data_IF_137998980426
#
_entry.id   IF_137998980426
#
_cell.length_a   1.000
_cell.length_b   1.000
_cell.length_c   1.000
_cell.angle_alpha   90.00
_cell.angle_beta   90.00
_cell.angle_gamma   90.00
#
_symmetry.space_group_name_H-M   'P 1'
#
loop_
_entity.id
_entity.type
_entity.pdbx_description
1 polymer ?
#
# COMPACT_ATOMS: atom_id res chain seq x y z
N UNK A 1 -46.72 2.25 7.41
CA UNK A 1 -45.86 2.39 5.74
C UNK A 1 -44.74 2.71 5.76
N UNK A 2 -43.18 1.94 5.89
CA UNK A 2 -41.95 1.67 5.34
C UNK A 2 -41.33 3.14 5.33
N UNK A 3 -40.37 3.70 5.46
CA UNK A 3 -39.15 3.20 6.60
C UNK A 3 -38.21 3.78 6.72
N UNK A 4 -37.25 3.83 7.93
CA UNK A 4 -36.65 5.20 8.21
C UNK A 4 -34.85 4.54 7.92
N UNK A 5 -34.10 4.72 7.18
CA UNK A 5 -32.58 3.95 6.78
C UNK A 5 -31.96 3.37 7.66
N UNK A 6 -31.80 2.03 7.17
CA UNK A 6 -30.47 1.61 8.22
C UNK A 6 -29.22 2.15 8.10
N UNK A 7 -29.21 3.12 8.69
CA UNK A 7 -27.90 3.76 9.10
C UNK A 7 -27.57 4.20 10.40
N UNK A 8 -27.25 2.68 10.96
CA UNK A 8 -26.90 2.41 12.56
C UNK A 8 -25.59 3.43 12.81
N UNK A 9 -25.40 3.99 13.41
CA UNK A 9 -24.21 5.12 13.80
C UNK A 9 -23.20 4.40 14.41
N UNK A 10 -22.05 4.99 13.79
CA UNK A 10 -20.83 4.33 13.79
C UNK A 10 -20.36 4.56 15.33
N UNK A 11 -19.95 3.58 15.67
CA UNK A 11 -19.07 3.34 17.31
C UNK A 11 -17.62 3.50 17.19
N UNK A 12 -17.82 4.83 16.82
CA UNK A 12 -16.16 5.07 17.37
C UNK A 12 -15.99 5.74 18.86
N UNK A 13 -15.05 5.01 19.24
CA UNK A 13 -13.98 5.60 20.62
C UNK A 13 -14.12 6.90 20.73
N UNK A 14 -14.74 7.67 21.52
CA UNK A 14 -14.33 9.13 21.77
C UNK A 14 -12.72 9.46 21.88
N UNK A 15 -12.30 10.71 20.83
CA UNK A 15 -11.28 11.01 21.11
C UNK A 15 -10.39 11.62 22.08
N UNK A 16 -11.66 11.71 22.93
CA UNK A 16 -10.69 12.18 24.75
C UNK A 16 -10.58 10.59 25.24
N UNK A 17 -10.47 9.54 24.59
CA UNK A 17 -10.26 8.43 25.37
C UNK A 17 -12.04 7.62 26.14
N UNK A 18 -11.91 6.50 26.78
CA UNK A 18 -12.83 6.12 27.42
C UNK A 18 -13.46 6.10 28.98
N UNK A 19 -14.70 6.38 29.12
CA UNK A 19 -15.07 6.29 30.08
C UNK A 19 -14.12 5.67 31.27
N UNK A 20 -14.34 5.56 32.48
CA UNK A 20 -13.95 4.38 33.46
C UNK A 20 -14.72 3.35 33.50
N UNK A 21 -14.02 1.93 33.40
CA UNK A 21 -14.76 1.13 33.54
C UNK A 21 -15.40 0.63 31.92
N UNK A 22 -15.43 1.33 30.94
CA UNK A 22 -15.55 0.74 29.65
C UNK A 22 -14.58 0.52 28.72
N UNK A 23 -14.53 -0.82 28.05
CA UNK A 23 -13.43 -1.34 27.20
C UNK A 23 -14.08 -0.84 25.65
N UNK A 24 -12.66 -0.62 24.84
CA UNK A 24 -12.98 -0.34 23.83
C UNK A 24 -13.12 -1.31 22.48
N UNK A 25 -14.57 -1.26 22.44
CA UNK A 25 -15.09 -2.31 20.70
C UNK A 25 -14.71 -1.82 19.97
N UNK A 26 -14.35 -0.59 19.56
CA UNK A 26 -13.46 -0.28 18.05
C UNK A 26 -12.19 0.22 17.76
N UNK A 27 -11.35 -0.14 17.31
CA UNK A 27 -10.27 1.27 17.47
C UNK A 27 -10.03 1.71 16.68
N UNK A 28 -9.04 2.97 16.53
CA UNK A 28 -8.97 3.80 15.26
C UNK A 28 -7.70 4.25 15.73
N UNK A 29 -6.36 4.48 14.40
CA UNK A 29 -5.42 5.43 14.50
C UNK A 29 -5.87 6.88 14.41
N UNK A 30 -5.37 7.42 15.33
CA UNK A 30 -5.62 8.69 15.66
C UNK A 30 -4.25 9.84 14.88
N UNK A 31 -4.92 10.78 14.03
CA UNK A 31 -4.16 11.59 13.26
C UNK A 31 -4.38 13.01 13.68
N UNK A 32 -3.41 13.35 14.17
CA UNK A 32 -3.36 14.95 14.66
C UNK A 32 -3.22 16.18 13.54
N UNK A 33 -4.68 16.92 13.43
CA UNK A 33 -5.06 17.60 12.24
C UNK A 33 -4.44 19.42 12.55
N UNK A 34 -3.16 19.07 12.41
CA UNK A 34 -2.81 20.43 12.46
C UNK A 34 -2.55 20.97 10.88
N UNK A 35 -3.42 21.59 9.67
CA UNK A 35 -3.14 21.62 8.43
C UNK A 35 -4.05 21.81 7.42
N UNK A 36 -4.19 23.06 6.97
CA UNK A 36 -5.36 23.73 5.60
C UNK A 36 -4.60 22.88 4.36
N UNK A 37 -6.03 22.85 4.03
CA UNK A 37 -5.24 22.30 2.49
C UNK A 37 -4.87 23.07 1.35
N UNK A 38 -4.04 22.49 1.12
CA UNK A 38 -3.25 22.95 -0.07
C UNK A 38 -4.15 23.05 -1.49
N UNK A 39 -4.32 23.37 -2.49
CA UNK A 39 -4.89 23.29 -3.51
C UNK A 39 -4.44 22.13 -4.29
N UNK A 40 -5.51 20.49 -4.43
CA UNK A 40 -4.88 19.30 -5.31
C UNK A 40 -4.39 20.24 -6.66
N UNK A 41 -3.56 20.51 -7.17
CA UNK A 41 -2.76 20.01 -8.26
C UNK A 41 -2.02 18.70 -8.89
N UNK A 42 -2.08 17.84 -9.56
CA UNK A 42 -1.02 17.10 -9.76
C UNK A 42 -0.09 17.78 -10.53
N UNK A 43 1.16 17.91 -10.01
CA UNK A 43 2.63 17.91 -10.31
C UNK A 43 3.35 17.07 -11.75
N UNK A 44 3.50 17.76 -12.75
CA UNK A 44 4.29 17.10 -13.95
C UNK A 44 5.46 17.06 -12.95
N UNK A 45 6.23 15.51 -13.57
CA UNK A 45 7.13 14.84 -12.91
C UNK A 45 8.63 15.79 -12.79
N UNK A 46 9.71 16.44 -12.05
CA UNK A 46 10.51 16.50 -12.17
C UNK A 46 11.73 16.29 -10.80
N UNK A 47 12.77 15.99 -10.85
CA UNK A 47 13.23 15.07 -10.05
C UNK A 47 14.75 16.15 -9.77
N UNK A 48 14.98 16.08 -8.22
CA UNK A 48 16.07 15.32 -8.03
C UNK A 48 15.96 14.50 -6.29
N UNK A 49 17.30 13.84 -6.23
CA UNK A 49 17.45 12.87 -4.95
C UNK A 49 18.29 13.74 -3.89
N UNK A 50 17.94 12.96 -3.01
CA UNK A 50 19.21 12.47 -2.23
C UNK A 50 18.92 11.78 -0.97
N UNK A 51 19.85 10.85 -0.35
CA UNK A 51 20.00 9.87 0.13
C UNK A 51 19.58 9.76 1.74
N UNK A 52 18.95 8.26 2.59
CA UNK A 52 19.21 8.40 3.97
C UNK A 52 19.24 6.70 4.29
N UNK A 53 20.32 6.92 5.09
CA UNK A 53 20.76 5.37 5.22
C UNK A 53 20.11 4.42 6.31
N UNK A 54 20.37 3.11 5.92
CA UNK A 54 19.22 2.04 6.57
C UNK A 54 20.19 1.62 7.73
N UNK A 55 19.30 1.25 8.89
CA UNK A 55 19.35 0.94 10.17
C UNK A 55 18.37 -0.59 10.58
N UNK A 56 19.40 -1.41 10.50
CA UNK A 56 19.27 -3.00 11.17
C UNK A 56 18.24 -3.33 12.19
N UNK A 57 17.05 -4.17 11.92
CA UNK A 57 16.18 -3.99 13.49
C UNK A 57 16.88 -5.36 14.16
N UNK A 58 17.22 -4.87 15.01
CA UNK A 58 17.59 -6.49 16.08
C UNK A 58 16.46 -7.16 16.69
N UNK A 59 16.35 -8.71 16.87
CA UNK A 59 15.38 -9.16 17.64
C UNK A 59 13.67 -9.30 17.64
N UNK A 60 13.14 -9.49 16.83
CA UNK A 60 12.39 -10.63 17.09
C UNK A 60 11.19 -11.15 17.47
N UNK A 61 10.89 -9.99 18.53
CA UNK A 61 9.81 -9.71 19.69
C UNK A 61 9.22 -8.45 20.08
N UNK A 62 8.15 -8.84 19.52
CA UNK A 62 6.96 -7.33 19.51
C UNK A 62 5.41 -7.66 20.69
N UNK A 63 6.04 -7.76 22.11
CA UNK A 63 5.07 -7.57 22.89
C UNK A 63 4.90 -6.61 23.34
N UNK A 64 5.95 -5.22 22.81
CA UNK A 64 5.95 -4.09 23.14
C UNK A 64 4.94 -3.04 22.00
N UNK A 65 4.22 -3.71 21.04
CA UNK A 65 3.26 -2.73 20.26
C UNK A 65 2.15 -1.90 20.72
N UNK A 66 1.74 -2.63 21.84
CA UNK A 66 0.23 -1.98 22.52
C UNK A 66 0.87 -0.81 23.49
N UNK A 67 2.52 -0.71 24.24
CA UNK A 67 2.74 0.38 24.95
C UNK A 67 3.63 1.62 23.78
N UNK A 68 4.08 0.90 22.96
CA UNK A 68 4.35 2.06 22.28
C UNK A 68 3.33 2.99 21.09
N UNK A 69 2.40 2.21 20.97
CA UNK A 69 1.45 3.59 20.15
C UNK A 69 0.90 4.47 21.24
N UNK A 70 1.19 4.83 22.44
CA UNK A 70 1.05 5.57 23.44
C UNK A 70 2.25 6.76 22.97
N UNK A 71 3.15 6.52 23.05
CA UNK A 71 4.49 7.43 23.12
C UNK A 71 5.06 8.40 21.91
N UNK A 72 4.00 8.10 20.39
CA UNK A 72 4.85 8.24 19.04
C UNK A 72 4.26 10.47 19.17
N UNK A 73 3.80 10.70 19.85
CA UNK A 73 2.63 11.72 19.71
C UNK A 73 3.56 13.22 19.86
N UNK A 74 4.79 13.19 18.94
CA UNK A 74 5.66 14.93 19.20
C UNK A 74 6.59 14.82 18.31
N UNK A 75 6.99 14.32 17.33
CA UNK A 75 8.00 14.87 16.27
C UNK A 75 8.04 14.11 15.17
N UNK A 76 7.11 14.25 14.30
CA UNK A 76 6.80 14.17 13.19
C UNK A 76 5.92 14.88 12.13
N UNK A 77 5.39 15.22 11.52
CA UNK A 77 4.65 16.06 11.01
C UNK A 77 3.72 14.61 10.45
N UNK A 78 2.70 14.12 10.66
CA UNK A 78 2.01 12.68 10.45
C UNK A 78 0.82 13.13 9.76
N UNK A 79 0.84 14.60 8.88
CA UNK A 79 -0.18 15.21 8.23
C UNK A 79 0.65 14.75 6.72
N UNK A 80 1.95 14.85 6.54
CA UNK A 80 2.52 14.77 5.27
C UNK A 80 3.07 13.59 5.27
N UNK A 81 2.98 12.52 4.31
CA UNK A 81 3.72 11.52 4.15
C UNK A 81 3.97 11.43 2.28
N UNK A 82 5.59 11.40 2.04
CA UNK A 82 6.26 11.67 1.29
C UNK A 82 6.69 10.12 0.95
N UNK A 83 6.53 9.32 -0.35
CA UNK A 83 7.49 7.87 -0.35
C UNK A 83 7.77 8.40 -1.97
N UNK A 84 8.69 7.17 -2.04
CA UNK A 84 9.30 7.34 -3.49
C UNK A 84 8.53 5.97 -4.58
N UNK A 85 7.74 5.50 -5.05
CA UNK A 85 6.93 4.31 -5.52
C UNK A 85 8.23 4.27 -6.75
N UNK A 86 8.89 3.03 -7.18
CA UNK A 86 9.84 3.28 -8.04
C UNK A 86 9.02 2.95 -9.37
N UNK A 87 7.51 2.74 -9.45
CA UNK A 87 6.76 2.94 -10.67
C UNK A 87 6.37 4.62 -11.10
N UNK A 88 5.35 4.53 -10.10
CA UNK A 88 4.72 6.10 -10.62
C UNK A 88 5.84 7.59 -9.77
N UNK A 89 6.50 7.08 -9.18
CA UNK A 89 7.76 8.11 -9.13
C UNK A 89 7.28 8.43 -7.52
N UNK A 90 7.71 10.10 -7.45
CA UNK A 90 7.81 10.77 -5.78
C UNK A 90 5.73 10.97 -5.67
N UNK A 91 5.60 9.98 -4.56
CA UNK A 91 4.47 10.47 -3.61
C UNK A 91 4.25 11.58 -2.91
N UNK A 92 3.14 12.49 -2.69
CA UNK A 92 2.85 12.60 -1.48
C UNK A 92 1.65 12.20 -0.97
N UNK A 93 1.25 12.13 0.12
CA UNK A 93 -0.19 11.81 0.88
C UNK A 93 -0.25 12.49 2.38
N UNK A 94 -1.69 13.08 2.29
CA UNK A 94 -1.52 13.24 3.51
C UNK A 94 -2.94 12.95 3.95
N UNK A 95 -2.60 12.00 4.83
CA UNK A 95 -3.76 10.71 5.60
C UNK A 95 -4.70 11.41 6.28
N UNK A 96 -4.54 12.65 7.31
CA UNK A 96 -5.13 13.65 8.10
C UNK A 96 -6.09 14.18 7.11
N UNK A 97 -5.95 14.55 5.96
CA UNK A 97 -7.04 15.75 4.46
C UNK A 97 -7.57 14.43 4.48
N UNK A 98 -7.27 13.19 3.50
CA UNK A 98 -7.84 12.31 3.01
C UNK A 98 -8.63 11.47 3.53
N UNK A 99 -8.54 11.13 5.10
CA UNK A 99 -9.28 10.06 5.72
C UNK A 99 -9.89 10.84 7.11
N UNK A 100 -8.57 11.23 7.97
CA UNK A 100 -8.51 11.79 9.27
C UNK A 100 -8.49 10.42 10.13
N UNK A 101 -8.90 10.37 11.50
CA UNK A 101 -8.71 9.11 12.29
C UNK A 101 -9.53 7.95 11.11
N UNK A 102 -8.60 6.89 11.15
CA UNK A 102 -8.87 5.60 10.39
C UNK A 102 -9.27 4.53 11.32
N UNK A 103 -9.79 3.34 10.64
CA UNK A 103 -10.57 1.89 11.70
C UNK A 103 -9.32 1.14 11.57
N UNK A 104 -8.83 0.54 12.75
CA UNK A 104 -7.78 -0.59 12.75
C UNK A 104 -8.69 -1.55 13.51
N UNK A 105 -9.54 -1.56 14.16
CA UNK A 105 -10.26 -2.40 14.83
C UNK A 105 -11.96 -2.03 14.47
N UNK A 106 -12.85 -3.28 13.79
CA UNK A 106 -14.31 -2.82 14.04
C UNK A 106 -14.71 -3.73 15.39
N UNK A 107 -15.96 -2.75 15.43
CA UNK A 107 -16.99 -2.85 16.66
C UNK A 107 -17.38 -4.22 16.60
N UNK A 108 -17.28 -5.31 15.45
CA UNK A 108 -17.71 -6.22 15.64
C UNK A 108 -16.47 -7.67 15.62
N UNK A 109 -15.12 -6.76 16.06
CA UNK A 109 -14.25 -7.72 16.04
C UNK A 109 -13.45 -7.73 14.97
N UNK A 110 -13.93 -7.45 13.79
CA UNK A 110 -12.98 -7.62 13.01
C UNK A 110 -11.82 -6.49 12.46
N UNK A 111 -10.36 -6.61 12.20
CA UNK A 111 -9.60 -5.52 11.73
C UNK A 111 -9.45 -5.42 10.92
N UNK A 112 -9.27 -3.82 10.48
CA UNK A 112 -8.92 -3.81 9.55
C UNK A 112 -7.85 -3.83 8.41
N UNK A 113 -7.80 -3.93 6.88
CA UNK A 113 -6.22 -4.31 6.56
C UNK A 113 -5.87 -3.32 6.77
N UNK A 114 -5.74 -2.23 7.14
CA UNK A 114 -4.71 -1.06 7.36
C UNK A 114 -3.58 -1.74 8.28
N UNK A 115 -4.30 -2.31 9.20
CA UNK A 115 -3.34 -3.02 10.50
C UNK A 115 -2.62 -4.12 10.29
N UNK A 116 -3.57 -5.05 9.68
CA UNK A 116 -3.14 -6.61 9.10
C UNK A 116 -2.33 -6.64 8.32
N UNK A 117 -2.29 -5.83 7.01
CA UNK A 117 -1.24 -6.12 6.43
C UNK A 117 0.23 -4.87 6.62
N UNK A 118 0.51 -4.38 7.25
CA UNK A 118 1.56 -3.77 7.89
C UNK A 118 2.11 -4.61 8.97
N UNK A 119 1.45 -5.18 9.90
CA UNK A 119 2.05 -6.16 11.25
C UNK A 119 2.47 -7.25 10.60
N UNK A 120 1.65 -7.74 9.51
CA UNK A 120 2.04 -9.71 8.60
C UNK A 120 3.73 -8.85 7.63
N UNK A 121 3.22 -8.01 7.08
CA UNK A 121 4.96 -7.66 6.24
C UNK A 121 5.72 -7.29 7.15
N UNK A 122 5.29 -6.54 8.31
CA UNK A 122 6.49 -6.52 9.19
C UNK A 122 7.54 -7.38 10.04
N UNK A 123 6.42 -8.47 10.46
CA UNK A 123 6.83 -9.53 11.32
C UNK A 123 7.72 -10.30 10.25
N UNK A 124 7.29 -10.13 8.82
CA UNK A 124 7.60 -11.09 7.82
C UNK A 124 8.79 -10.29 7.12
N UNK A 125 9.38 -9.66 7.52
CA UNK A 125 10.43 -8.70 7.18
C UNK A 125 10.27 -7.99 5.55
N UNK A 126 9.28 -7.71 5.25
CA UNK A 126 9.02 -7.68 4.12
C UNK A 126 10.10 -6.30 3.39
N UNK A 127 10.59 -6.57 2.54
CA UNK A 127 11.38 -4.60 1.73
C UNK A 127 11.00 -4.53 1.30
N UNK A 128 10.00 -5.35 0.37
CA UNK A 128 9.62 -4.42 -0.89
C UNK A 128 8.12 -4.62 -1.08
N UNK A 129 7.29 -3.86 -1.24
CA UNK A 129 5.90 -4.23 -1.71
C UNK A 129 5.78 -3.99 -3.09
N UNK A 130 4.98 -4.72 -4.09
CA UNK A 130 5.29 -4.83 -4.97
C UNK A 130 3.23 -5.28 -5.43
N UNK A 131 1.94 -4.15 -5.87
CA UNK A 131 1.13 -4.17 -5.94
C UNK A 131 0.43 -3.63 -6.74
N UNK A 132 -0.84 -3.58 -6.95
CA UNK A 132 -1.93 -2.94 -8.12
C UNK A 132 -1.89 -1.35 -7.47
N UNK A 133 -1.83 -0.41 -8.44
CA UNK A 133 -2.11 1.10 -8.30
C UNK A 133 -3.17 1.58 -7.56
N UNK A 134 -4.44 0.93 -7.51
CA UNK A 134 -5.88 0.79 -6.82
C UNK A 134 -5.14 0.90 -5.29
N UNK A 135 -4.03 0.51 -4.89
CA UNK A 135 -3.80 0.44 -3.51
C UNK A 135 -2.95 1.21 -3.26
N UNK A 136 -2.67 2.54 -3.86
CA UNK A 136 -2.06 3.69 -3.55
C UNK A 136 -2.10 4.07 -2.44
N UNK A 137 -3.82 4.70 -2.13
CA UNK A 137 -4.32 5.82 -1.73
C UNK A 137 -3.84 5.14 -0.44
N UNK A 138 -3.55 3.72 -0.22
CA UNK A 138 -3.35 3.27 1.41
C UNK A 138 -2.02 3.39 1.63
N UNK A 139 -1.08 3.91 0.59
CA UNK A 139 0.17 3.51 1.33
C UNK A 139 0.63 4.76 2.43
N UNK A 140 -0.14 5.77 2.26
CA UNK A 140 0.40 6.88 3.29
C UNK A 140 -0.13 6.49 4.50
N UNK A 141 -1.27 5.81 4.52
CA UNK A 141 -1.77 5.74 5.76
C UNK A 141 -0.81 4.21 6.69
N UNK A 142 -0.73 3.55 5.71
CA UNK A 142 0.53 1.95 6.26
C UNK A 142 1.64 2.53 6.72
N UNK A 143 2.11 3.50 6.00
CA UNK A 143 3.81 4.55 6.68
C UNK A 143 3.18 5.13 7.60
N UNK A 144 2.34 5.84 8.21
CA UNK A 144 2.15 6.31 9.08
C UNK A 144 1.98 4.91 10.51
N UNK A 145 1.15 3.90 10.00
CA UNK A 145 1.15 2.89 10.70
C UNK A 145 2.30 2.46 11.46
N UNK A 146 3.36 1.97 10.55
CA UNK A 146 4.92 1.53 10.32
C UNK A 146 5.77 2.48 11.32
N UNK A 147 5.46 4.03 10.97
CA UNK A 147 5.93 5.03 11.87
C UNK A 147 5.96 4.67 13.31
N UNK A 148 4.45 4.32 13.83
CA UNK A 148 4.28 4.55 15.13
C UNK A 148 4.61 2.91 15.96
N UNK A 149 4.44 1.99 14.94
CA UNK A 149 5.37 0.68 15.62
C UNK A 149 6.53 0.81 15.75
N UNK A 150 7.40 1.59 14.99
CA UNK A 150 8.82 1.63 15.08
C UNK A 150 9.27 0.61 14.29
N UNK A 151 8.13 0.17 13.17
CA UNK A 151 8.73 -1.02 11.78
C UNK A 151 9.40 -0.07 10.90
N UNK A 152 10.35 -0.91 9.95
CA UNK A 152 10.60 -0.56 8.93
C UNK A 152 9.51 0.05 7.57
N UNK A 153 9.96 1.13 7.12
CA UNK A 153 9.33 1.11 6.08
C UNK A 153 9.52 0.49 4.77
N UNK A 154 8.84 -0.19 4.08
CA UNK A 154 9.48 -1.00 2.82
C UNK A 154 9.49 0.20 1.78
N UNK A 155 10.34 -0.82 0.45
CA UNK A 155 9.95 0.31 -0.68
C UNK A 155 8.90 -0.07 -1.48
N UNK A 156 8.34 0.94 -2.00
CA UNK A 156 6.97 0.47 -3.02
C UNK A 156 6.80 1.08 -4.45
N UNK A 157 6.19 -0.66 -5.35
CA UNK A 157 5.90 -0.05 -6.57
C UNK A 157 4.70 -0.70 -6.56
N UNK A 158 3.82 0.64 -7.44
CA UNK A 158 2.29 0.48 -7.64
C UNK A 158 1.99 -0.19 -9.24
N UNK A 159 2.23 -0.99 -9.76
CA UNK A 159 2.29 -1.77 -11.09
C UNK A 159 0.74 -0.93 -11.42
N UNK A 160 0.86 -0.24 -13.34
CA UNK A 160 -0.68 -0.02 -13.72
C UNK A 160 -1.75 -0.99 -13.66
N UNK A 161 -3.05 -0.35 -13.59
CA UNK A 161 -4.08 -1.42 -13.79
C UNK A 161 -4.53 -1.70 -15.14
N UNK A 162 -4.70 -2.85 -15.69
CA UNK A 162 -5.44 -3.52 -16.73
C UNK A 162 -6.49 -2.90 -17.37
N UNK A 163 -6.43 -2.51 -17.99
CA UNK A 163 -8.06 -1.80 -18.64
C UNK A 163 -8.11 -2.65 -19.79
N UNK A 164 -9.54 -2.88 -19.97
CA UNK A 164 -10.06 -3.81 -21.10
C UNK A 164 -10.34 -2.56 -22.31
N UNK A 165 -11.07 -2.78 -22.97
CA UNK A 165 -11.27 -2.41 -24.81
C UNK A 165 -12.16 -1.06 -24.47
N UNK A 166 -13.01 -1.10 -23.80
CA UNK A 166 -13.99 -0.13 -22.96
C UNK A 166 -13.09 0.87 -22.36
N UNK A 167 -12.19 0.83 -22.22
CA UNK A 167 -10.77 1.59 -21.07
C UNK A 167 -11.89 1.72 -19.78
N UNK A 168 -12.27 0.69 -19.58
CA UNK A 168 -12.66 0.51 -17.92
C UNK A 168 -11.63 -0.55 -17.24
N UNK A 169 -11.59 -0.18 -16.29
CA UNK A 169 -10.46 -1.80 -15.23
C UNK A 169 -10.94 -2.53 -15.62
N UNK A 170 -10.23 -3.67 -15.83
CA UNK A 170 -10.47 -5.13 -15.88
C UNK A 170 -10.53 -5.36 -14.26
N UNK A 171 -11.67 -5.37 -14.17
CA UNK A 171 -12.29 -5.89 -12.47
C UNK A 171 -12.96 -7.38 -12.59
N UNK A 172 -12.73 -7.96 -11.71
CA UNK A 172 -13.54 -8.98 -11.08
C UNK A 172 -15.45 -8.76 -10.96
N UNK A 173 -15.36 -7.66 -10.69
CA UNK A 173 -16.98 -6.80 -10.81
C UNK A 173 -17.25 -6.30 -11.44
N UNK A 174 -16.59 -5.80 -12.62
CA UNK A 174 -16.66 -5.67 -14.38
C UNK A 174 -16.91 -6.66 -14.76
N UNK A 175 -16.79 -8.52 -14.49
CA UNK A 175 -17.49 -9.07 -15.47
C UNK A 175 -15.68 -9.87 -16.08
N UNK A 176 -14.54 -9.00 -15.66
CA UNK A 176 -13.30 -10.29 -16.32
C UNK A 176 -13.02 -11.31 -16.00
N UNK A 177 -13.03 -11.89 -17.29
CA UNK A 177 -12.46 -13.30 -16.90
C UNK A 177 -11.50 -14.07 -16.43
N UNK A 178 -11.94 -14.83 -15.39
CA UNK A 178 -10.62 -15.53 -14.68
C UNK A 178 -9.44 -15.71 -15.58
N UNK A 179 -8.32 -15.99 -15.00
CA UNK A 179 -7.20 -16.24 -15.75
C UNK A 179 -7.68 -18.33 -16.40
N UNK A 180 -7.31 -18.33 -17.39
CA UNK A 180 -7.48 -19.78 -18.35
C UNK A 180 -6.62 -20.34 -17.32
N UNK A 181 -7.07 -21.56 -16.33
CA UNK A 181 -6.38 -22.64 -15.74
C UNK A 181 -6.74 -24.26 -16.44
N UNK A 182 -7.49 -23.83 -17.32
CA UNK A 182 -8.22 -25.07 -17.82
C UNK A 182 -7.45 -25.23 -19.20
N UNK A 183 -6.30 -24.97 -19.49
CA UNK A 183 -5.30 -25.03 -20.85
C UNK A 183 -5.76 -24.61 -22.20
N UNK A 184 -7.18 -24.31 -22.36
CA UNK A 184 -7.43 -23.86 -23.48
C UNK A 184 -7.01 -22.56 -24.39
N UNK A 185 -6.35 -21.89 -23.24
CA UNK A 185 -5.41 -20.68 -23.65
C UNK A 185 -3.95 -20.93 -23.50
N UNK A 186 -3.37 -20.56 -24.24
CA UNK A 186 -1.40 -21.28 -24.03
C UNK A 186 -0.97 -20.34 -23.07
N UNK A 187 0.07 -21.02 -21.97
CA UNK A 187 0.39 -20.38 -21.01
C UNK A 187 1.34 -18.50 -21.25
N UNK A 188 1.57 -18.94 -22.51
CA UNK A 188 2.68 -18.27 -23.30
C UNK A 188 2.26 -16.61 -23.68
N UNK A 189 0.25 -17.49 -24.39
CA UNK A 189 -0.06 -16.40 -24.46
C UNK A 189 -1.02 -15.34 -23.77
N UNK A 190 -1.13 -15.82 -22.40
CA UNK A 190 -1.67 -15.25 -21.34
C UNK A 190 -0.21 -14.55 -20.51
N UNK A 191 1.01 -15.16 -20.47
CA UNK A 191 2.25 -14.17 -19.65
C UNK A 191 2.67 -12.92 -20.81
N UNK A 192 2.12 -13.45 -22.27
CA UNK A 192 2.43 -12.19 -23.10
C UNK A 192 1.83 -10.93 -23.23
N UNK A 193 0.29 -11.30 -22.88
CA UNK A 193 -0.29 -10.26 -22.83
C UNK A 193 -0.10 -9.08 -20.89
N UNK A 194 0.03 -9.93 -20.05
CA UNK A 194 0.97 -9.47 -18.77
C UNK A 194 2.07 -9.30 -19.18
N UNK A 195 2.75 -9.26 -19.52
CA UNK A 195 4.29 -8.22 -20.51
C UNK A 195 3.76 -7.59 -21.01
N UNK A 196 2.96 -7.18 -22.33
CA UNK A 196 2.25 -5.86 -23.00
C UNK A 196 1.64 -4.85 -21.51
N UNK A 197 1.00 -5.38 -20.95
CA UNK A 197 0.51 -4.34 -20.02
C UNK A 197 1.63 -4.02 -18.78
N UNK A 198 2.83 -4.76 -18.43
CA UNK A 198 4.09 -4.07 -17.88
C UNK A 198 4.68 -3.57 -19.20
N UNK A 199 4.44 -3.48 -20.02
CA UNK A 199 5.60 -2.83 -21.30
C UNK A 199 6.98 -3.29 -21.53
N UNK A 200 6.99 -4.84 -20.93
CA UNK A 200 8.25 -5.88 -21.21
C UNK A 200 8.25 -6.49 -22.97
N UNK A 201 9.19 -6.53 -22.98
CA UNK A 201 9.63 -7.33 -24.76
C UNK A 201 8.65 -8.61 -24.51
N UNK A 202 7.90 -9.22 -25.33
CA UNK A 202 7.72 -10.74 -25.27
C UNK A 202 8.87 -11.49 -26.05
N UNK A 203 9.29 -12.74 -25.07
CA UNK A 203 10.64 -13.81 -24.84
C UNK A 203 9.45 -14.38 -26.40
N UNK A 204 10.43 -14.50 -27.42
CA UNK A 204 9.98 -15.17 -28.49
C UNK A 204 10.06 -16.59 -28.62
N UNK A 205 9.73 -17.50 -27.14
CA UNK A 205 10.06 -19.07 -26.57
C UNK A 205 8.10 -19.24 -25.97
N UNK A 206 8.41 -20.35 -26.56
CA UNK A 206 7.47 -21.19 -26.15
C UNK A 206 6.85 -21.74 -24.66
N UNK A 207 8.29 -21.97 -24.27
CA UNK A 207 8.77 -22.41 -22.96
C UNK A 207 8.37 -21.23 -22.11
N UNK A 208 7.86 -22.25 -21.07
CA UNK A 208 7.27 -21.21 -19.98
C UNK A 208 8.44 -20.58 -18.89
N UNK A 209 9.38 -22.14 -18.68
CA UNK A 209 10.58 -21.08 -17.75
C UNK A 209 11.85 -20.46 -18.30
N UNK A 210 11.66 -20.62 -19.34
CA UNK A 210 12.98 -19.78 -20.25
C UNK A 210 12.29 -18.53 -20.44
N UNK A 211 10.78 -18.37 -20.63
CA UNK A 211 9.69 -16.97 -20.81
C UNK A 211 10.19 -16.35 -19.46
N UNK A 212 9.58 -16.88 -18.28
CA UNK A 212 9.86 -16.39 -17.17
C UNK A 212 10.93 -15.89 -17.24
N UNK A 213 12.49 -16.49 -17.08
CA UNK A 213 14.11 -16.21 -17.25
C UNK A 213 14.14 -14.69 -17.78
N UNK A 214 13.59 -14.93 -19.33
CA UNK A 214 14.03 -13.80 -20.02
C UNK A 214 13.15 -12.47 -19.47
N UNK A 215 12.29 -13.04 -19.23
CA UNK A 215 10.92 -11.98 -18.56
C UNK A 215 11.75 -11.26 -17.37
N UNK A 216 11.99 -12.06 -16.41
CA UNK A 216 12.81 -11.40 -15.02
C UNK A 216 14.01 -10.77 -15.37
N UNK A 217 14.94 -11.08 -16.79
CA UNK A 217 16.16 -10.39 -16.94
C UNK A 217 15.82 -8.87 -17.16
N UNK A 218 14.66 -8.83 -17.96
CA UNK A 218 13.97 -7.45 -18.59
C UNK A 218 13.58 -6.66 -17.69
N UNK A 219 12.53 -7.52 -16.80
CA UNK A 219 12.45 -6.43 -15.36
C UNK A 219 13.46 -5.80 -14.39
N UNK A 220 14.46 -6.77 -14.28
CA UNK A 220 15.51 -6.63 -13.12
C UNK A 220 16.31 -5.36 -14.14
N UNK A 221 16.92 -5.40 -15.60
CA UNK A 221 17.09 -4.35 -16.12
C UNK A 221 16.52 -2.76 -16.01
N UNK A 222 15.06 -2.86 -15.78
CA UNK A 222 14.32 -1.77 -16.10
C UNK A 222 14.01 -1.12 -14.16
N UNK A 223 14.68 -2.29 -13.05
CA UNK A 223 13.90 -1.43 -11.92
C UNK A 223 15.01 -2.00 -10.73
N UNK A 224 16.51 -2.47 -11.66
CA UNK A 224 17.51 -2.83 -10.54
C UNK A 224 18.62 -2.43 -11.14
N UNK A 225 18.93 -2.18 -12.36
CA UNK A 225 19.79 -1.27 -13.35
C UNK A 225 20.69 -0.34 -12.94
N UNK A 226 20.22 0.92 -12.07
CA UNK A 226 20.81 1.83 -11.59
C UNK A 226 21.82 1.81 -10.21
N UNK A 227 22.09 0.60 -10.31
CA UNK A 227 23.54 0.67 -9.15
C UNK A 227 24.85 0.76 -9.42
N UNK A 228 25.40 1.31 -9.63
CA UNK A 228 26.81 1.36 -9.62
C UNK A 228 27.36 2.91 -10.55
N UNK A 229 27.37 3.94 -10.14
CA UNK A 229 28.75 4.67 -10.34
C UNK A 229 29.00 5.18 -8.81
N UNK A 230 30.24 4.08 -8.28
CA UNK A 230 31.23 4.80 -7.23
C UNK A 230 32.02 5.30 -8.24
N UNK A 231 32.56 6.49 -8.40
CA UNK A 231 33.74 7.09 -8.39
C UNK A 231 34.67 7.68 -7.20
#
# INVERSE_FOLDING_TARGET
MNTPADETPYPGTCRHGLPAGRQARAWRFRIDTTGTPPPQTLPEATNPLASADFVQPTDGNFPAAQERISNVGKAADLSNITFHDRWLGPQRQNPSLQCGDFILKRADGVWAYQLGVVVDDAESGVTDVVRGADLLSSTGRQILLLRALGAPVPRYLHLPLVMGGNGQKLSKQNGAPGVDTSGRVDAVDILNEAARALGLRQPGTRDVQRWLHEATAQWRARFCGSTINRQ
#
